data_IF_407140882397
#
_entry.id   IF_407140882397
#
_cell.length_a   1.000
_cell.length_b   1.000
_cell.length_c   1.000
_cell.angle_alpha   90.00
_cell.angle_beta   90.00
_cell.angle_gamma   90.00
#
_symmetry.space_group_name_H-M   'P 1'
#
loop_
_entity.id
_entity.type
_entity.pdbx_description
1 polymer ?
#
# COMPACT_ATOMS: atom_id res chain seq x y z
N UNK A 1 -3.47 2.95 15.40
CA UNK A 1 -5.05 3.51 15.88
C UNK A 1 -4.61 4.82 16.49
N UNK A 2 -2.80 4.75 17.33
CA UNK A 2 -3.01 5.94 18.58
C UNK A 2 -2.98 7.29 17.52
N UNK A 3 -1.87 7.23 16.31
CA UNK A 3 -1.87 8.26 15.45
C UNK A 3 -2.77 9.04 14.83
N UNK A 4 -4.17 8.41 14.91
CA UNK A 4 -5.61 8.98 14.43
C UNK A 4 -5.42 9.45 13.21
N UNK A 5 -5.08 9.26 12.25
CA UNK A 5 -4.87 9.29 10.77
C UNK A 5 -6.25 8.76 10.52
N UNK A 6 -7.04 9.41 9.17
CA UNK A 6 -8.04 8.68 8.36
C UNK A 6 -7.72 8.36 7.46
N UNK A 7 -6.60 8.66 6.39
CA UNK A 7 -5.93 7.66 5.28
C UNK A 7 -4.80 7.12 6.23
N UNK A 8 -5.16 5.76 5.03
CA UNK A 8 -3.80 4.45 5.04
C UNK A 8 -3.43 4.37 3.49
N UNK A 9 -2.28 3.68 3.57
CA UNK A 9 -2.18 2.98 2.00
C UNK A 9 -1.20 2.22 1.62
N UNK A 10 -1.10 1.85 0.89
CA UNK A 10 0.11 1.31 0.22
C UNK A 10 0.81 1.27 -0.17
N UNK A 11 2.45 1.10 -0.23
CA UNK A 11 3.07 1.57 -1.26
C UNK A 11 3.99 0.23 -1.66
N UNK A 12 4.06 0.63 -2.99
CA UNK A 12 4.93 0.06 -4.23
C UNK A 12 6.42 0.51 -4.53
N UNK A 13 7.48 0.09 -4.20
CA UNK A 13 8.96 0.86 -4.21
C UNK A 13 10.00 -0.39 -5.31
N UNK A 14 11.11 0.25 -5.53
CA UNK A 14 12.22 -0.11 -5.87
C UNK A 14 12.80 -0.87 -4.51
N UNK A 15 13.85 -1.70 -4.85
CA UNK A 15 14.70 -2.16 -3.49
C UNK A 15 16.09 -1.71 -3.78
N UNK A 16 16.20 -0.59 -2.42
CA UNK A 16 18.21 -0.03 -2.88
C UNK A 16 18.53 -0.11 -0.84
N UNK A 17 19.75 0.64 -0.96
CA UNK A 17 20.47 0.73 -0.04
C UNK A 17 19.57 1.06 0.74
N UNK A 18 18.64 2.02 0.54
CA UNK A 18 17.43 2.90 1.95
C UNK A 18 16.68 2.05 2.16
N UNK A 19 16.55 1.81 3.77
CA UNK A 19 15.29 1.14 4.16
C UNK A 19 13.96 1.87 3.84
N UNK A 20 13.36 0.92 2.94
CA UNK A 20 11.65 1.90 2.73
C UNK A 20 11.90 2.61 1.59
N UNK A 21 12.87 3.34 1.49
CA UNK A 21 13.10 4.64 0.73
C UNK A 21 13.44 4.46 -1.01
N UNK A 22 13.35 3.45 -1.44
CA UNK A 22 13.57 2.86 -3.00
C UNK A 22 12.96 3.69 -3.81
N UNK A 23 13.23 4.05 -4.92
CA UNK A 23 11.98 4.87 -5.87
C UNK A 23 10.80 4.09 -5.83
N UNK A 24 9.65 5.37 -5.51
CA UNK A 24 8.07 4.25 -5.55
C UNK A 24 7.81 4.26 -6.66
N UNK A 25 6.71 3.01 -7.23
CA UNK A 25 6.34 2.66 -8.77
C UNK A 25 4.52 2.81 -8.42
N UNK A 26 4.27 2.32 -7.17
CA UNK A 26 2.63 2.81 -7.28
C UNK A 26 2.25 2.94 -5.59
N UNK A 27 1.17 3.66 -5.21
CA UNK A 27 0.84 3.72 -4.24
C UNK A 27 -0.47 4.04 -4.60
N UNK A 28 -1.11 3.34 -3.04
CA UNK A 28 -2.99 3.71 -3.30
C UNK A 28 -3.57 4.16 -1.74
N UNK A 29 -4.00 5.23 -1.46
CA UNK A 29 -4.75 5.44 -0.32
C UNK A 29 -5.89 4.79 -0.20
N UNK A 30 -6.14 4.42 1.14
CA UNK A 30 -7.38 3.80 1.77
C UNK A 30 -8.04 4.65 3.38
N UNK A 31 -8.86 5.24 2.70
CA UNK A 31 -9.59 6.09 3.44
C UNK A 31 -10.65 5.11 4.99
N UNK A 32 -10.23 4.97 6.31
CA UNK A 32 -10.66 4.18 7.27
C UNK A 32 -10.93 5.31 8.23
N UNK A 33 -12.13 5.45 9.11
CA UNK A 33 -12.47 6.13 9.95
C UNK A 33 -12.72 5.06 11.23
N UNK A 34 -13.18 3.56 11.01
CA UNK A 34 -13.17 2.86 11.79
C UNK A 34 -11.94 2.69 13.66
N UNK A 35 -12.20 1.70 14.17
CA UNK A 35 -11.30 1.65 15.40
C UNK A 35 -10.83 -0.09 15.70
N UNK A 36 -11.20 -0.98 14.43
CA UNK A 36 -10.59 -2.11 14.42
C UNK A 36 -9.42 -2.57 13.85
N UNK A 37 -8.47 -2.88 14.03
CA UNK A 37 -7.43 -3.11 13.47
C UNK A 37 -7.34 -4.17 12.63
N UNK A 38 -7.62 -5.36 12.83
CA UNK A 38 -8.58 -6.41 11.92
C UNK A 38 -9.24 -6.11 10.63
N UNK A 39 -10.23 -4.97 11.00
CA UNK A 39 -10.91 -4.72 9.56
C UNK A 39 -9.66 -4.25 8.87
N UNK A 40 -8.92 -2.94 9.52
CA UNK A 40 -8.50 -1.88 8.44
C UNK A 40 -7.37 -3.38 8.03
N UNK A 41 -6.59 -4.04 8.72
CA UNK A 41 -5.35 -5.16 7.86
C UNK A 41 -6.26 -6.02 6.80
N UNK A 42 -7.48 -6.19 6.72
CA UNK A 42 -8.52 -6.87 5.73
C UNK A 42 -8.47 -5.94 4.76
N UNK A 43 -8.75 -4.66 4.73
CA UNK A 43 -8.74 -3.50 3.35
C UNK A 43 -7.52 -3.63 3.09
N UNK A 44 -6.79 -3.30 3.67
CA UNK A 44 -4.98 -2.94 3.39
C UNK A 44 -4.23 -4.34 2.51
N UNK A 45 -4.83 -5.51 3.07
CA UNK A 45 -4.37 -6.61 2.38
C UNK A 45 -5.17 -6.97 0.98
N UNK A 46 -6.54 -6.41 0.70
CA UNK A 46 -7.35 -6.42 -0.33
C UNK A 46 -6.51 -5.33 -1.05
N UNK A 47 -5.92 -4.32 -0.57
CA UNK A 47 -5.39 -3.35 -1.39
C UNK A 47 -4.26 -3.73 -2.16
N UNK A 48 -3.06 -4.67 -1.46
CA UNK A 48 -2.59 -4.87 -1.62
C UNK A 48 -2.39 -5.73 -2.77
N UNK A 49 -3.04 -7.07 -2.48
CA UNK A 49 -3.48 -8.07 -3.55
C UNK A 49 -3.90 -7.50 -4.91
N UNK A 50 -4.31 -6.22 -5.33
CA UNK A 50 -4.88 -6.42 -6.57
C UNK A 50 -3.68 -5.10 -6.97
N UNK A 51 -3.30 -3.94 -5.71
CA UNK A 51 -2.18 -3.62 -6.67
C UNK A 51 -1.00 -3.85 -6.84
N UNK A 52 -0.47 -4.97 -6.12
CA UNK A 52 0.76 -5.77 -6.67
C UNK A 52 0.68 -6.12 -7.92
N UNK A 53 -0.05 -7.19 -7.99
CA UNK A 53 -0.11 -7.70 -9.64
C UNK A 53 -0.08 -6.29 -10.75
N UNK A 54 -1.09 -5.40 -10.48
CA UNK A 54 -1.34 -4.76 -11.63
C UNK A 54 -0.32 -3.99 -12.00
N UNK A 55 0.72 -3.49 -10.86
CA UNK A 55 1.96 -3.08 -10.90
C UNK A 55 2.80 -3.83 -11.42
N UNK A 56 3.19 -5.13 -11.45
CA UNK A 56 4.09 -5.83 -11.95
C UNK A 56 3.95 -6.26 -13.71
N UNK A 57 2.44 -6.50 -13.75
CA UNK A 57 1.76 -6.24 -15.41
C UNK A 57 2.07 -5.07 -16.15
N UNK A 58 1.76 -3.81 -15.53
CA UNK A 58 2.17 -2.38 -16.29
C UNK A 58 3.88 -2.50 -16.20
N UNK A 59 4.64 -2.69 -15.45
CA UNK A 59 5.98 -3.00 -15.49
C UNK A 59 6.68 -4.10 -16.23
N UNK A 60 5.92 -4.96 -16.94
CA UNK A 60 6.38 -6.62 -17.98
C UNK A 60 5.76 -6.26 -18.79
N UNK A 61 4.63 -5.05 -19.20
CA UNK A 61 3.96 -4.95 -20.64
C UNK A 61 4.69 -4.02 -21.33
N UNK A 62 6.20 -3.95 -21.49
CA UNK A 62 6.62 -3.11 -22.02
C UNK A 62 7.42 -3.54 -23.49
#
# INVERSE_FOLDING_TARGET
MEYGVKVFGVTIHYVDRTVDGGRIIAQRAIPYEGNDIDELFGLIHAVEHELYPETIVRLLSV
#
